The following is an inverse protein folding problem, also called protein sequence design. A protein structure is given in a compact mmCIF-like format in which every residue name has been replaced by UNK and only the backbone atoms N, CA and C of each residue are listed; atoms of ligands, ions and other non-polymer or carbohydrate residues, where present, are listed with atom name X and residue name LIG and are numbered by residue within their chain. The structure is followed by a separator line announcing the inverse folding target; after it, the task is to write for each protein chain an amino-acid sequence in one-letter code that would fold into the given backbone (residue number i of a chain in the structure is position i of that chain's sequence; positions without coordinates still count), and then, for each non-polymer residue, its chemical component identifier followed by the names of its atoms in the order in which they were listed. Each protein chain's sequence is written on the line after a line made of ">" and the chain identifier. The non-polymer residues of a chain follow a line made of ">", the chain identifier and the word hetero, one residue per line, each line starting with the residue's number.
data_IF_591275843567
#
_entry.id   IF_591275843567
#
_cell.length_a   1.000
_cell.length_b   1.000
_cell.length_c   1.000
_cell.angle_alpha   90.00
_cell.angle_beta   90.00
_cell.angle_gamma   90.00
#
_symmetry.space_group_name_H-M   'P 1'
#
loop_
_entity.id
_entity.type
_entity.pdbx_description
1 polymer ?
#
# COMPACT_ATOMS: atom_id res chain seq x y z
N UNK A 1 11.01 -0.96 17.86
CA UNK A 1 10.50 -1.20 16.67
C UNK A 1 11.13 -0.17 15.44
N UNK A 2 10.76 -1.11 14.20
CA UNK A 2 11.23 0.11 13.30
C UNK A 2 9.73 0.47 12.52
N UNK A 3 9.63 1.62 12.30
CA UNK A 3 8.85 2.45 11.73
C UNK A 3 9.21 3.71 10.98
N UNK A 4 7.69 3.64 10.37
CA UNK A 4 8.23 5.14 8.56
C UNK A 4 8.40 6.24 9.29
N UNK A 5 9.37 6.59 9.74
CA UNK A 5 9.57 7.80 9.98
C UNK A 5 9.14 8.71 9.19
N UNK A 6 9.04 9.12 7.70
CA UNK A 6 8.62 10.12 6.79
C UNK A 6 7.36 10.12 6.41
N UNK A 7 6.19 8.88 7.04
CA UNK A 7 5.02 8.55 7.15
C UNK A 7 4.27 9.01 8.34
N UNK A 8 5.18 9.09 9.53
CA UNK A 8 4.79 9.90 10.96
C UNK A 8 5.11 11.07 10.79
N UNK A 9 6.14 11.71 9.89
CA UNK A 9 5.84 13.67 9.83
C UNK A 9 5.08 13.98 8.73
N UNK A 10 5.37 13.51 7.69
CA UNK A 10 4.25 13.23 6.72
C UNK A 10 3.00 13.58 7.26
N UNK A 11 1.98 12.43 7.69
CA UNK A 11 1.16 12.62 8.56
C UNK A 11 0.34 13.82 9.41
N UNK A 12 2.00 14.45 10.24
CA UNK A 12 1.97 15.14 11.39
C UNK A 12 1.49 16.72 10.47
N UNK A 13 2.50 16.62 9.67
CA UNK A 13 2.58 18.21 9.11
C UNK A 13 0.88 18.51 8.41
N UNK A 14 0.13 17.05 7.66
CA UNK A 14 -0.67 17.17 7.04
C UNK A 14 -2.35 17.52 8.15
N UNK A 15 -2.02 17.17 8.92
CA UNK A 15 -2.84 18.19 10.41
C UNK A 15 -2.30 19.12 10.55
N UNK A 16 -1.21 19.94 10.01
CA UNK A 16 -0.66 21.65 10.44
C UNK A 16 0.10 21.55 11.76
N UNK A 17 0.72 20.45 12.07
CA UNK A 17 1.10 20.33 14.01
C UNK A 17 2.72 20.38 13.46
N UNK A 18 2.41 20.96 14.78
CA UNK A 18 4.43 21.22 15.03
C UNK A 18 4.80 19.78 15.98
N UNK A 19 5.74 19.05 15.99
CA UNK A 19 6.62 17.78 17.01
C UNK A 19 6.37 18.16 18.10
N UNK A 20 5.76 19.20 18.80
CA UNK A 20 5.10 19.78 20.05
C UNK A 20 4.06 19.29 20.47
N UNK A 21 3.21 20.27 19.44
CA UNK A 21 1.57 19.64 19.52
C UNK A 21 1.44 18.27 19.59
N UNK A 22 2.53 17.40 17.90
CA UNK A 22 1.60 15.78 18.35
C UNK A 22 2.22 15.33 19.65
N UNK A 23 3.18 15.76 20.37
CA UNK A 23 3.91 15.15 22.04
C UNK A 23 2.34 15.37 22.42
N UNK A 24 2.27 16.51 22.76
CA UNK A 24 1.26 16.87 24.00
C UNK A 24 -0.25 16.01 23.30
N UNK A 25 -0.63 16.19 22.31
CA UNK A 25 -1.71 15.29 21.83
C UNK A 25 -1.68 13.75 22.13
N UNK A 26 -0.99 13.08 21.27
CA UNK A 26 -0.70 11.51 22.25
C UNK A 26 0.06 11.59 23.52
N UNK A 27 0.25 12.44 24.61
CA UNK A 27 0.65 12.43 26.21
C UNK A 27 2.02 11.70 25.94
N UNK A 28 3.12 12.57 25.09
CA UNK A 28 4.17 11.71 24.87
C UNK A 28 5.28 13.07 25.51
N UNK A 29 6.44 12.76 25.48
CA UNK A 29 7.59 13.63 25.55
C UNK A 29 8.11 14.09 24.05
N UNK A 30 8.52 15.41 23.82
CA UNK A 30 8.67 16.06 22.55
C UNK A 30 10.23 14.67 22.17
N UNK A 31 10.63 14.81 22.92
CA UNK A 31 12.42 13.80 22.57
C UNK A 31 11.69 12.39 21.65
N UNK A 32 10.63 11.66 22.86
CA UNK A 32 10.16 10.22 21.93
C UNK A 32 9.60 10.82 20.62
N UNK A 33 8.57 11.90 20.56
CA UNK A 33 8.05 12.26 19.39
C UNK A 33 9.65 12.19 17.90
N UNK A 34 10.11 12.79 18.60
CA UNK A 34 11.67 13.81 17.69
C UNK A 34 12.45 12.09 17.48
N UNK A 35 12.71 10.92 18.06
CA UNK A 35 13.08 9.93 17.63
C UNK A 35 12.55 8.80 16.76
N UNK A 36 10.89 9.28 17.41
CA UNK A 36 10.22 8.51 16.24
C UNK A 36 10.36 8.77 14.83
N UNK A 37 10.63 10.26 14.67
CA UNK A 37 10.75 10.50 13.61
C UNK A 37 12.08 11.08 12.62
N UNK A 38 12.59 11.03 13.57
CA UNK A 38 14.23 10.85 13.27
C UNK A 38 15.38 9.83 13.12
N UNK A 39 14.70 9.21 13.68
CA UNK A 39 15.33 7.44 13.76
C UNK A 39 14.64 6.20 13.29
N UNK A 40 13.00 6.83 13.15
CA UNK A 40 12.58 5.30 12.56
C UNK A 40 12.45 4.15 13.51
N UNK A 41 12.34 4.69 15.32
CA UNK A 41 12.21 3.90 15.86
C UNK A 41 11.61 4.18 17.38
N UNK A 42 10.74 3.25 17.70
CA UNK A 42 9.96 3.57 19.16
C UNK A 42 9.16 2.48 19.51
N UNK A 43 8.55 2.73 21.13
CA UNK A 43 8.13 1.08 21.69
C UNK A 43 6.88 1.32 21.38
N UNK A 44 6.36 -0.17 21.19
CA UNK A 44 4.81 -0.66 21.06
C UNK A 44 3.62 0.33 21.05
N UNK A 45 3.69 0.54 22.67
CA UNK A 45 2.67 2.19 22.89
C UNK A 45 2.94 3.02 22.82
N UNK A 46 4.34 3.33 22.12
CA UNK A 46 4.81 5.17 21.54
C UNK A 46 3.80 4.82 20.24
N UNK A 47 3.71 4.13 19.48
CA UNK A 47 3.44 3.98 18.29
C UNK A 47 2.34 3.81 18.02
N UNK A 48 1.49 3.24 19.38
CA UNK A 48 -0.05 2.96 19.33
C UNK A 48 -0.64 4.53 19.67
N UNK A 49 -0.48 5.28 20.53
CA UNK A 49 -0.67 6.59 21.07
C UNK A 49 -0.05 7.24 20.10
N UNK A 50 0.49 7.47 18.91
CA UNK A 50 0.97 8.16 17.74
C UNK A 50 -0.06 7.76 17.01
N UNK A 51 -0.75 6.41 16.50
CA UNK A 51 -1.47 6.37 15.52
C UNK A 51 -2.78 6.57 16.26
N UNK A 52 -3.46 6.23 16.72
CA UNK A 52 -4.71 6.51 17.60
C UNK A 52 -4.85 8.13 17.07
N UNK A 53 -3.96 9.21 17.40
CA UNK A 53 -3.78 10.44 17.53
C UNK A 53 -4.03 11.10 15.83
N UNK A 54 -3.41 10.18 15.10
CA UNK A 54 -3.24 10.62 13.80
C UNK A 54 -4.33 9.40 13.26
N UNK A 55 -4.64 9.18 13.52
CA UNK A 55 -6.79 8.52 12.73
C UNK A 55 -6.19 7.56 11.79
N UNK A 56 -4.80 6.84 12.24
CA UNK A 56 -4.41 5.75 11.27
C UNK A 56 -4.49 4.50 11.92
N UNK A 57 -4.35 3.27 10.95
CA UNK A 57 -4.26 1.99 11.68
C UNK A 57 -2.59 1.89 12.23
N UNK A 58 -2.23 0.76 13.01
CA UNK A 58 -0.89 0.46 13.20
C UNK A 58 0.16 0.43 12.46
N UNK A 59 -0.38 -0.44 11.52
CA UNK A 59 0.23 -1.29 10.33
C UNK A 59 0.41 -0.24 9.33
N UNK A 60 -0.26 0.73 8.84
CA UNK A 60 0.24 2.07 7.73
C UNK A 60 1.66 2.82 8.86
N UNK A 61 1.81 2.62 10.17
CA UNK A 61 3.33 3.48 10.60
C UNK A 61 4.34 2.30 10.81
N UNK A 62 3.77 1.01 11.06
CA UNK A 62 5.29 0.10 11.11
C UNK A 62 5.73 0.09 9.90
N UNK A 63 6.93 -0.18 9.87
CA UNK A 63 8.14 -0.66 8.82
C UNK A 63 8.12 -2.09 9.17
N UNK A 64 7.34 -3.15 8.32
CA UNK A 64 7.41 -4.28 7.98
C UNK A 64 8.57 -5.01 7.23
N UNK A 65 9.65 -5.71 7.56
CA UNK A 65 10.79 -5.74 6.83
C UNK A 65 9.44 -6.80 5.41
N UNK A 66 9.98 -6.93 4.18
CA UNK A 66 9.58 -7.37 3.31
C UNK A 66 10.10 -8.28 3.61
N UNK A 67 9.43 -9.27 4.13
CA UNK A 67 9.62 -11.31 4.37
C UNK A 67 9.27 -11.14 2.96
N UNK A 68 10.23 -11.81 2.14
CA UNK A 68 10.37 -12.43 0.66
C UNK A 68 9.76 -13.94 1.30
N UNK A 69 9.32 -13.67 2.13
CA UNK A 69 8.23 -15.26 2.68
C UNK A 69 6.83 -15.56 1.18
N UNK A 70 7.47 -16.58 0.23
CA UNK A 70 6.91 -17.03 -0.45
C UNK A 70 5.31 -16.71 -0.54
N UNK A 71 4.87 -16.05 -1.90
CA UNK A 71 3.09 -16.10 -2.08
C UNK A 71 2.31 -17.07 -0.66
N UNK A 72 1.27 -15.78 -0.60
CA UNK A 72 -0.45 -15.92 -0.53
C UNK A 72 -0.49 -15.11 0.73
N UNK A 73 -1.41 -13.73 0.91
CA UNK A 73 -3.10 -13.60 -0.18
C UNK A 73 -2.16 -11.95 -0.90
N UNK A 74 -2.47 -12.17 -1.72
CA UNK A 74 -2.88 -10.29 -2.73
C UNK A 74 -4.06 -11.31 -3.36
N UNK A 75 -5.21 -10.51 -2.67
CA UNK A 75 -6.74 -10.30 -3.29
C UNK A 75 -6.53 -9.52 -4.53
N UNK A 76 -5.94 -9.91 -5.69
CA UNK A 76 -5.69 -9.07 -6.87
C UNK A 76 -6.86 -8.70 -7.05
N UNK A 77 -7.07 -7.50 -7.48
CA UNK A 77 -8.23 -6.73 -7.85
C UNK A 77 -7.61 -6.57 -9.09
N UNK A 78 -8.74 -7.58 -10.14
CA UNK A 78 -7.79 -8.09 -11.74
C UNK A 78 -8.87 -6.85 -12.53
N UNK A 79 -8.01 -5.39 -12.43
CA UNK A 79 -7.68 -5.12 -13.39
C UNK A 79 -7.31 -5.02 -14.76
N UNK A 80 -8.35 -6.45 -15.31
CA UNK A 80 -7.43 -6.29 -16.98
C UNK A 80 -8.12 -7.64 -17.41
N UNK A 81 -8.64 -8.05 -16.79
CA UNK A 81 -9.40 -10.39 -16.86
C UNK A 81 -10.10 -9.73 -18.40
N UNK A 82 -10.83 -8.14 -18.14
CA UNK A 82 -11.82 -8.03 -20.10
C UNK A 82 -10.93 -8.04 -21.35
N UNK A 83 -9.85 -7.43 -21.07
CA UNK A 83 -8.61 -7.10 -21.99
C UNK A 83 -8.48 -8.19 -22.47
N UNK A 84 -7.83 -9.56 -21.90
CA UNK A 84 -7.48 -10.86 -22.51
C UNK A 84 -8.40 -11.30 -22.52
N UNK A 85 -9.78 -11.43 -22.19
CA UNK A 85 -11.02 -11.99 -22.84
C UNK A 85 -11.32 -11.23 -24.66
N UNK A 86 -11.35 -10.16 -23.95
CA UNK A 86 -11.31 -9.51 -26.00
C UNK A 86 -10.27 -9.47 -26.90
N UNK A 87 -8.88 -10.03 -26.43
CA UNK A 87 -8.07 -10.16 -27.24
C UNK A 87 -7.95 -12.03 -27.79
N UNK A 88 -8.64 -12.94 -26.59
CA UNK A 88 -9.25 -14.34 -26.98
C UNK A 88 -10.16 -14.46 -28.38
N UNK A 89 -11.32 -13.45 -27.90
CA UNK A 89 -12.58 -13.49 -29.02
C UNK A 89 -12.28 -12.89 -30.16
N UNK A 90 -11.53 -11.73 -30.40
CA UNK A 90 -10.93 -11.40 -31.69
C UNK A 90 -9.75 -12.67 -32.36
N UNK A 91 -9.19 -12.88 -31.77
CA UNK A 91 -8.40 -14.31 -32.33
C UNK A 91 -8.89 -15.39 -32.61
N UNK A 92 -10.37 -15.87 -32.50
CA UNK A 92 -11.42 -16.99 -32.49
C UNK A 92 -12.62 -16.38 -33.61
N UNK A 93 -12.78 -14.87 -33.99
CA UNK A 93 -12.99 -14.39 -35.03
C UNK A 93 -12.51 -14.56 -36.01
N UNK A 94 -11.09 -13.85 -36.17
CA UNK A 94 -10.00 -14.00 -37.32
C UNK A 94 -10.04 -15.58 -37.68
N UNK A 95 -10.01 -16.92 -36.73
CA UNK A 95 -9.99 -17.81 -37.03
C UNK A 95 -11.02 -18.38 -37.99
N UNK A 96 -12.43 -17.90 -37.69
CA UNK A 96 -13.31 -18.85 -38.65
C UNK A 96 -13.86 -18.05 -39.76
N UNK A 97 -13.37 -16.69 -40.05
CA UNK A 97 -13.25 -16.21 -41.43
C UNK A 97 -12.29 -16.53 -42.26
N UNK A 98 -10.73 -16.80 -41.76
CA UNK A 98 -10.26 -17.27 -42.53
C UNK A 98 -10.35 -19.01 -43.11
N UNK A 99 -11.46 -19.89 -42.64
CA UNK A 99 -11.83 -21.51 -42.51
C UNK A 99 -12.26 -21.40 -43.81
N UNK A 100 -13.38 -20.63 -44.13
CA UNK A 100 -14.40 -20.71 -45.13
C UNK A 100 -13.79 -20.21 -46.92
N UNK A 101 -12.52 -19.63 -46.83
CA UNK A 101 -12.11 -19.09 -48.11
C UNK A 101 -11.62 -20.04 -49.04
N UNK A 102 -10.33 -21.41 -48.37
CA UNK A 102 -10.02 -22.52 -48.83
C UNK A 102 -10.90 -22.96 -49.73
N UNK A 103 -12.07 -23.64 -48.76
CA UNK A 103 -13.09 -25.07 -49.38
C UNK A 103 -13.91 -24.53 -50.81
N UNK A 104 -13.81 -23.59 -50.82
CA UNK A 104 -14.60 -22.99 -52.28
C UNK A 104 -14.14 -22.97 -53.32
N UNK A 105 -12.30 -23.18 -53.19
CA UNK A 105 -11.82 -23.50 -54.31
C UNK A 105 -11.07 -24.68 -54.70
N UNK A 106 -11.33 -25.71 -54.53
CA UNK A 106 -11.00 -27.10 -54.83
C UNK A 106 -12.79 -27.92 -55.77
#
# INVERSE_FOLDING_TARGET
>A
MEVNAQKIKGLRQDKGWTQQHMADACGLSLRTVQRAENYGNCSADTLQAISSVLEVELRTLKLVPYIHEGEAHQTASPKGKWVNMLVILIALLIGFAGGFGVAINV
#
